data_IF_484715824118
#
_entry.id   IF_484715824118
#
_cell.length_a   1.000
_cell.length_b   1.000
_cell.length_c   1.000
_cell.angle_alpha   90.00
_cell.angle_beta   90.00
_cell.angle_gamma   90.00
#
_symmetry.space_group_name_H-M   'P 1'
#
loop_
_entity.id
_entity.type
_entity.pdbx_description
1 polymer ?
#
# COMPACT_ATOMS: atom_id res chain seq x y z
N UNK A 1 14.70 30.98 4.24
CA UNK A 1 15.19 30.49 5.28
C UNK A 1 14.18 30.73 6.16
N UNK A 2 12.94 29.41 6.42
CA UNK A 2 11.85 30.10 7.50
C UNK A 2 12.42 28.64 8.40
N UNK A 3 13.09 28.86 9.83
CA UNK A 3 12.99 28.13 10.73
C UNK A 3 11.90 27.74 11.44
N UNK A 4 11.34 26.32 11.36
CA UNK A 4 10.37 26.51 12.31
C UNK A 4 11.56 25.35 13.41
N UNK A 5 11.29 25.78 14.17
CA UNK A 5 12.40 25.29 15.48
C UNK A 5 11.85 24.47 16.33
N UNK A 6 10.50 24.14 15.78
CA UNK A 6 9.64 22.91 16.84
C UNK A 6 9.68 21.28 15.92
N UNK A 7 9.95 21.35 14.48
CA UNK A 7 9.84 20.82 13.91
C UNK A 7 11.02 19.53 14.01
N UNK A 8 11.83 20.40 14.04
CA UNK A 8 13.24 19.93 14.26
C UNK A 8 13.89 19.21 15.17
N UNK A 9 13.51 19.27 16.80
CA UNK A 9 13.73 18.91 17.61
C UNK A 9 13.00 17.30 17.66
N UNK A 10 11.85 16.77 17.43
CA UNK A 10 11.42 15.61 17.34
C UNK A 10 11.72 14.96 16.22
N UNK A 11 12.53 15.68 14.72
CA UNK A 11 13.05 15.23 14.08
C UNK A 11 14.36 14.48 14.67
N UNK A 12 15.17 15.51 15.39
CA UNK A 12 16.26 14.74 15.44
C UNK A 12 16.37 13.80 16.55
N UNK A 13 14.65 13.68 17.42
CA UNK A 13 15.14 12.16 18.35
C UNK A 13 14.58 11.12 17.94
N UNK A 14 13.64 11.49 16.79
CA UNK A 14 12.80 10.24 15.96
C UNK A 14 13.65 8.98 15.32
N UNK A 15 15.06 9.42 14.75
CA UNK A 15 15.67 9.03 13.49
C UNK A 15 16.68 8.40 14.81
N UNK A 16 17.11 8.45 15.85
CA UNK A 16 17.87 7.81 16.98
C UNK A 16 17.57 6.62 17.60
N UNK A 17 15.89 6.74 18.04
CA UNK A 17 15.08 5.45 18.73
C UNK A 17 15.10 4.51 18.40
N UNK A 18 14.36 4.51 16.52
CA UNK A 18 13.66 3.44 16.01
C UNK A 18 15.28 2.14 15.88
N UNK A 19 16.38 3.10 15.63
CA UNK A 19 17.25 2.31 14.91
C UNK A 19 17.86 1.52 15.62
N UNK A 20 17.55 1.68 17.39
CA UNK A 20 17.86 1.15 18.73
C UNK A 20 16.87 -0.01 18.78
N UNK A 21 15.68 -0.30 18.10
CA UNK A 21 15.02 -1.56 18.06
C UNK A 21 15.16 -2.29 17.09
N UNK A 22 15.68 -2.15 16.11
CA UNK A 22 15.77 -2.89 14.63
C UNK A 22 14.73 -2.64 13.77
N UNK A 23 13.94 -1.23 14.06
CA UNK A 23 12.86 -1.11 12.64
C UNK A 23 13.72 -0.67 11.71
N UNK A 24 13.00 -0.36 10.77
CA UNK A 24 13.80 0.05 9.61
C UNK A 24 12.46 1.01 8.87
N UNK A 25 12.91 2.49 8.50
CA UNK A 25 11.98 3.38 8.12
C UNK A 25 12.04 3.58 6.97
N UNK A 26 10.71 3.81 5.92
CA UNK A 26 11.03 4.91 4.80
C UNK A 26 9.54 5.70 4.87
N UNK A 27 9.94 6.72 3.96
CA UNK A 27 9.36 7.87 4.15
C UNK A 27 8.50 8.25 2.52
N UNK A 28 7.52 8.59 2.73
CA UNK A 28 6.13 8.84 1.34
C UNK A 28 7.28 10.34 0.85
N UNK A 29 7.77 10.34 -0.20
CA UNK A 29 7.86 11.91 -1.12
C UNK A 29 6.49 12.00 -1.67
N UNK A 30 6.28 13.45 -1.63
CA UNK A 30 5.33 14.11 -2.80
C UNK A 30 5.98 15.29 -2.82
N UNK A 31 5.94 15.76 -4.17
CA UNK A 31 6.77 16.91 -4.77
C UNK A 31 5.19 17.91 -5.69
N UNK A 32 4.04 17.62 -4.89
CA UNK A 32 2.71 18.55 -5.03
C UNK A 32 2.18 19.42 -4.22
N UNK A 33 3.05 20.78 -4.08
CA UNK A 33 2.06 21.68 -2.93
C UNK A 33 1.97 23.46 -3.57
N UNK A 34 0.58 23.42 -3.27
CA UNK A 34 0.07 24.46 -4.18
C UNK A 34 0.35 25.52 -3.23
N UNK A 35 0.02 25.77 -1.75
CA UNK A 35 0.54 26.71 -0.56
C UNK A 35 1.84 26.64 -0.05
N UNK A 36 2.54 27.69 -0.48
CA UNK A 36 3.89 27.73 -0.03
C UNK A 36 4.98 27.71 -0.80
N UNK A 37 4.34 27.54 -2.07
CA UNK A 37 5.62 27.15 -2.93
C UNK A 37 5.88 28.50 -3.79
N UNK A 38 7.26 29.19 -3.46
CA UNK A 38 7.78 29.94 -4.43
C UNK A 38 8.34 30.10 -5.50
N UNK A 39 8.79 28.95 -5.44
CA UNK A 39 9.93 28.77 -6.95
C UNK A 39 8.70 29.25 -8.12
N UNK A 40 8.02 29.59 -8.41
CA UNK A 40 7.62 30.00 -9.76
C UNK A 40 7.80 31.63 -9.73
N UNK A 41 8.03 32.26 -8.48
CA UNK A 41 8.70 33.36 -8.36
C UNK A 41 10.09 33.89 -8.74
N UNK A 42 11.14 32.88 -8.55
CA UNK A 42 12.33 32.76 -8.20
C UNK A 42 12.97 32.08 -9.88
N UNK A 43 12.45 31.18 -9.68
CA UNK A 43 12.56 30.20 -11.29
C UNK A 43 11.79 29.79 -11.98
N UNK A 44 11.07 30.50 -13.08
CA UNK A 44 9.95 30.14 -13.32
C UNK A 44 10.26 29.04 -14.43
N UNK A 45 11.28 28.38 -15.39
CA UNK A 45 11.61 27.70 -15.45
C UNK A 45 12.18 26.24 -14.85
N UNK A 46 11.39 26.33 -13.45
CA UNK A 46 11.28 25.30 -12.75
C UNK A 46 9.85 24.41 -13.18
N UNK A 47 8.83 24.93 -14.02
CA UNK A 47 8.03 23.88 -14.47
C UNK A 47 7.69 24.33 -15.99
N UNK A 48 6.68 23.96 -16.43
CA UNK A 48 6.68 23.35 -17.64
C UNK A 48 5.57 24.93 -18.37
N UNK A 49 5.37 25.93 -18.97
CA UNK A 49 4.63 26.76 -19.10
C UNK A 49 3.41 25.95 -19.50
N UNK A 50 2.87 25.30 -20.24
CA UNK A 50 1.76 24.50 -20.87
C UNK A 50 1.20 23.29 -20.30
N UNK A 51 1.63 22.64 -19.68
CA UNK A 51 1.59 21.55 -19.00
C UNK A 51 1.19 21.72 -17.42
N UNK A 52 0.05 21.07 -16.77
CA UNK A 52 -0.51 20.57 -15.56
C UNK A 52 -0.49 19.27 -15.37
N UNK A 53 -0.82 19.49 -13.63
CA UNK A 53 -0.81 17.94 -13.44
C UNK A 53 -2.41 18.45 -12.84
N UNK A 54 -3.32 17.02 -12.34
CA UNK A 54 -4.11 17.28 -11.32
C UNK A 54 -3.97 18.07 -10.00
N UNK A 55 -2.78 18.73 -9.22
CA UNK A 55 -2.38 19.39 -8.49
C UNK A 55 -2.00 20.57 -8.85
N UNK A 56 -1.46 21.00 -9.76
CA UNK A 56 -0.99 22.07 -9.56
C UNK A 56 0.01 21.98 -11.52
N UNK A 57 1.25 23.32 -11.86
CA UNK A 57 1.63 23.22 -12.90
C UNK A 57 2.80 21.51 -12.46
N UNK A 58 3.17 21.30 -14.18
CA UNK A 58 4.03 20.29 -13.95
C UNK A 58 5.15 20.52 -14.22
N UNK A 59 6.01 20.28 -13.35
CA UNK A 59 7.78 20.18 -12.70
C UNK A 59 8.48 19.97 -14.07
N UNK A 60 9.45 20.83 -14.74
CA UNK A 60 10.20 20.34 -15.71
C UNK A 60 11.37 19.91 -15.48
N UNK A 61 11.67 18.53 -15.64
CA UNK A 61 12.69 17.58 -15.04
C UNK A 61 13.53 17.69 -15.90
N UNK A 62 13.12 17.99 -17.11
CA UNK A 62 14.74 18.14 -18.35
C UNK A 62 15.26 19.22 -18.30
N UNK A 63 15.33 19.89 -17.06
CA UNK A 63 16.40 20.98 -16.77
C UNK A 63 17.14 20.25 -15.19
N UNK A 64 18.47 20.90 -15.98
CA UNK A 64 19.24 20.24 -15.15
C UNK A 64 19.64 20.73 -13.87
N UNK A 65 18.90 22.29 -13.82
CA UNK A 65 18.92 22.19 -12.05
C UNK A 65 17.50 22.23 -11.16
N UNK A 66 16.68 22.00 -12.24
CA UNK A 66 15.27 21.24 -11.25
C UNK A 66 15.63 19.99 -11.23
N UNK A 67 16.19 19.01 -12.00
CA UNK A 67 16.16 17.68 -11.98
C UNK A 67 17.31 17.53 -10.99
N UNK A 68 18.47 18.40 -10.73
CA UNK A 68 19.23 18.14 -9.31
C UNK A 68 18.84 18.04 -8.18
N UNK A 69 17.61 19.43 -7.92
CA UNK A 69 16.73 19.59 -6.73
C UNK A 69 16.13 18.59 -6.40
N UNK A 70 15.65 17.46 -7.35
CA UNK A 70 14.85 16.35 -6.88
C UNK A 70 15.74 15.16 -6.36
N UNK A 71 16.79 15.25 -6.89
CA UNK A 71 18.03 14.18 -6.72
C UNK A 71 18.71 14.12 -5.18
N UNK A 72 19.22 15.75 -5.07
CA UNK A 72 19.37 15.77 -3.74
C UNK A 72 18.67 16.19 -2.57
N UNK A 73 17.31 16.29 -2.99
CA UNK A 73 15.91 16.16 -2.19
C UNK A 73 16.10 14.97 -1.37
N UNK A 74 15.91 13.91 -2.42
CA UNK A 74 16.36 12.07 -2.02
C UNK A 74 17.33 12.16 -0.70
N UNK A 75 18.62 12.29 -1.90
CA UNK A 75 20.11 12.04 -0.83
C UNK A 75 19.82 13.06 0.32
N UNK A 76 19.28 13.91 0.58
CA UNK A 76 19.15 14.61 1.99
C UNK A 76 18.51 13.78 2.89
N UNK A 77 17.68 13.52 2.68
CA UNK A 77 16.34 12.53 3.35
C UNK A 77 16.79 11.47 3.82
N UNK A 78 17.60 10.64 2.42
CA UNK A 78 18.38 9.41 2.79
C UNK A 78 19.45 9.86 3.72
N UNK A 79 20.45 10.44 3.52
CA UNK A 79 21.68 10.98 4.61
C UNK A 79 21.63 11.64 5.55
N UNK A 80 20.44 13.09 6.12
CA UNK A 80 20.67 13.31 6.99
C UNK A 80 19.52 12.84 8.04
N UNK A 81 18.52 12.27 7.60
CA UNK A 81 17.55 11.58 8.76
C UNK A 81 18.12 9.99 8.36
N UNK A 82 18.87 9.19 7.77
CA UNK A 82 19.42 8.23 7.90
C UNK A 82 17.82 7.06 7.94
N UNK A 83 17.15 7.60 6.63
CA UNK A 83 16.01 6.66 6.19
C UNK A 83 16.88 5.29 5.60
N UNK A 84 15.89 4.52 5.92
CA UNK A 84 16.26 2.73 4.61
C UNK A 84 15.42 3.11 3.90
N UNK A 85 14.96 3.55 3.23
CA UNK A 85 13.91 3.82 1.65
C UNK A 85 12.75 4.89 1.75
N UNK A 86 12.08 5.25 0.78
CA UNK A 86 11.35 6.33 0.29
C UNK A 86 10.28 5.38 -0.40
N UNK A 87 9.23 6.07 -0.46
CA UNK A 87 7.72 5.43 -1.38
C UNK A 87 7.94 6.60 -2.11
N UNK A 88 7.24 6.78 -3.46
CA UNK A 88 7.30 7.50 -4.18
C UNK A 88 6.19 7.89 -4.70
N UNK A 89 5.33 8.81 -4.22
CA UNK A 89 3.99 9.41 -5.03
C UNK A 89 3.82 9.48 -5.93
N UNK A 90 2.75 8.79 -6.53
CA UNK A 90 2.06 9.00 -7.85
C UNK A 90 2.72 8.87 -9.03
N UNK A 91 3.75 7.99 -9.47
CA UNK A 91 5.19 8.02 -10.31
C UNK A 91 4.39 8.12 -11.36
N UNK A 92 3.53 8.08 -11.97
CA UNK A 92 2.79 8.47 -13.14
C UNK A 92 2.55 9.77 -13.76
N UNK A 93 2.65 10.69 -12.57
CA UNK A 93 2.86 12.06 -12.98
C UNK A 93 4.25 12.48 -13.18
N UNK A 94 5.16 11.64 -13.26
CA UNK A 94 6.70 12.17 -12.73
C UNK A 94 6.94 12.16 -14.58
N UNK A 95 6.52 12.74 -15.20
CA UNK A 95 6.84 12.93 -16.79
C UNK A 95 8.14 13.27 -16.80
N UNK A 96 9.28 12.68 -17.86
CA UNK A 96 10.33 12.93 -17.92
C UNK A 96 10.72 12.20 -19.45
N UNK A 97 10.77 13.31 -20.43
CA UNK A 97 11.12 13.03 -22.15
C UNK A 97 12.96 12.84 -22.08
N UNK A 98 13.49 13.16 -21.19
CA UNK A 98 14.95 13.18 -20.80
C UNK A 98 15.17 11.73 -21.73
N UNK A 99 16.65 12.03 -22.29
CA UNK A 99 17.10 10.23 -22.60
C UNK A 99 17.02 9.57 -21.59
N UNK A 100 17.12 9.69 -20.29
CA UNK A 100 17.60 9.43 -18.77
C UNK A 100 16.42 9.97 -18.08
N UNK A 101 15.54 8.67 -17.95
CA UNK A 101 14.45 9.15 -17.06
C UNK A 101 14.80 9.62 -15.81
N UNK A 102 14.01 10.40 -15.07
CA UNK A 102 14.47 11.30 -13.62
C UNK A 102 14.51 9.81 -12.53
N UNK A 103 13.32 9.11 -12.62
CA UNK A 103 13.51 8.12 -11.38
C UNK A 103 14.72 7.02 -12.07
N UNK A 104 14.80 6.85 -12.95
CA UNK A 104 16.15 6.01 -13.69
C UNK A 104 17.62 6.41 -12.89
N UNK A 105 17.70 7.93 -12.59
CA UNK A 105 19.06 8.25 -12.40
C UNK A 105 18.58 8.77 -10.75
N UNK A 106 17.66 9.08 -10.17
CA UNK A 106 17.76 8.76 -8.85
C UNK A 106 18.24 7.25 -8.22
N UNK A 107 17.45 6.53 -9.14
CA UNK A 107 17.84 5.03 -8.55
C UNK A 107 19.46 4.48 -8.76
N UNK A 108 19.92 4.84 -9.50
CA UNK A 108 21.23 5.12 -9.87
C UNK A 108 22.34 5.47 -8.60
N UNK A 109 22.10 7.07 -8.69
CA UNK A 109 22.41 8.01 -7.58
C UNK A 109 22.63 7.50 -6.64
N UNK A 110 21.27 6.84 -5.81
CA UNK A 110 20.90 6.31 -4.52
C UNK A 110 21.58 5.31 -4.31
N UNK A 111 21.78 4.06 -5.21
CA UNK A 111 22.63 3.10 -5.02
C UNK A 111 24.08 3.33 -5.31
N UNK A 112 24.58 4.02 -6.14
CA UNK A 112 25.72 4.60 -6.05
C UNK A 112 26.05 4.99 -4.29
N UNK A 113 25.58 6.25 -3.78
CA UNK A 113 25.47 6.97 -2.58
C UNK A 113 25.70 6.05 -1.13
N UNK A 114 25.17 4.88 -1.25
CA UNK A 114 24.65 4.38 -0.02
C UNK A 114 25.58 2.85 -0.35
N UNK A 115 26.52 2.46 -0.84
CA UNK A 115 26.82 1.47 -0.98
C UNK A 115 27.16 0.53 -0.09
N UNK A 116 27.31 0.42 1.51
CA UNK A 116 27.31 -0.24 2.41
C UNK A 116 25.41 0.00 2.98
N UNK A 117 24.93 0.23 2.74
CA UNK A 117 23.21 -0.09 3.34
C UNK A 117 22.39 -0.39 2.35
N UNK A 118 21.54 -1.37 2.84
CA UNK A 118 20.46 -1.50 1.79
C UNK A 118 19.22 0.04 1.70
N UNK A 119 18.89 0.25 0.05
CA UNK A 119 17.61 1.33 0.79
C UNK A 119 16.26 1.30 -0.69
N UNK A 120 15.56 0.46 0.86
CA UNK A 120 14.26 0.54 -0.22
C UNK A 120 13.61 1.66 -1.44
N UNK A 121 13.85 1.30 -2.67
CA UNK A 121 12.90 1.94 -2.92
C UNK A 121 11.57 1.37 -3.76
N UNK A 122 10.75 2.29 -3.17
CA UNK A 122 9.19 1.82 -3.77
C UNK A 122 8.27 3.02 -4.56
N UNK A 123 7.62 2.06 -4.69
CA UNK A 123 6.80 3.65 -5.65
C UNK A 123 5.15 3.15 -5.06
N UNK A 124 4.44 3.94 -5.85
CA UNK A 124 2.79 4.25 -5.85
C UNK A 124 2.71 4.67 -7.56
N UNK A 125 2.22 3.40 -8.56
CA UNK A 125 2.21 3.27 -9.38
C UNK A 125 1.07 3.26 -9.81
N UNK A 126 -0.24 3.69 -10.15
CA UNK A 126 -1.56 3.25 -10.44
C UNK A 126 -1.73 3.08 -12.27
N UNK A 127 -0.96 3.08 -12.98
CA UNK A 127 -0.92 2.92 -14.11
C UNK A 127 -0.49 1.20 -14.34
N UNK A 128 0.02 0.39 -13.62
CA UNK A 128 1.19 -1.02 -13.59
C UNK A 128 2.08 -1.11 -14.33
N UNK A 129 2.83 -0.51 -14.27
CA UNK A 129 3.99 -0.50 -15.30
C UNK A 129 5.10 -1.34 -14.51
N UNK A 130 5.83 -2.64 -15.17
CA UNK A 130 6.74 -3.70 -14.34
C UNK A 130 8.41 -3.29 -14.67
N UNK A 131 8.75 -2.33 -15.28
CA UNK A 131 9.87 -1.55 -15.67
C UNK A 131 11.00 -1.56 -15.00
N UNK A 132 10.62 -0.42 -14.32
CA UNK A 132 11.41 -0.03 -12.92
C UNK A 132 11.43 -0.88 -11.92
N UNK A 133 11.32 -2.24 -11.85
CA UNK A 133 11.44 -3.47 -11.08
C UNK A 133 12.25 -4.41 -12.00
N UNK A 134 11.68 -5.03 -12.76
CA UNK A 134 12.14 -5.82 -13.84
C UNK A 134 13.98 -5.34 -14.19
N UNK A 135 14.28 -4.27 -14.06
CA UNK A 135 15.48 -3.49 -14.15
C UNK A 135 16.05 -3.57 -12.60
N UNK A 136 15.28 -3.80 -11.69
CA UNK A 136 16.01 -3.48 -10.35
C UNK A 136 16.40 -1.75 -9.91
N UNK A 137 15.70 -1.20 -10.25
CA UNK A 137 15.73 0.07 -9.88
C UNK A 137 15.26 0.54 -8.85
N UNK A 138 14.11 -0.24 -8.84
CA UNK A 138 12.72 0.15 -7.25
C UNK A 138 12.72 -1.35 -7.02
N UNK A 139 12.31 -2.03 -6.27
CA UNK A 139 12.07 -2.87 -4.76
C UNK A 139 10.79 -3.52 -5.16
N UNK A 140 9.80 -2.71 -5.12
CA UNK A 140 8.47 -2.97 -5.07
C UNK A 140 7.40 -1.68 -4.99
N UNK A 141 5.89 -2.11 -5.53
CA UNK A 141 5.32 -0.87 -5.86
C UNK A 141 3.91 -1.40 -4.84
N UNK A 142 3.09 -0.51 -5.06
CA UNK A 142 1.81 -0.59 -4.20
C UNK A 142 0.98 -1.32 -5.03
N UNK A 143 0.22 -2.32 -5.34
CA UNK A 143 -0.98 -2.68 -5.63
C UNK A 143 -2.05 -2.89 -5.41
N UNK A 144 -2.65 -1.69 -5.89
CA UNK A 144 -4.17 -1.20 -5.40
C UNK A 144 -5.07 -2.77 -5.86
N UNK A 145 -4.90 -3.04 -6.93
CA UNK A 145 -5.55 -4.50 -7.38
C UNK A 145 -6.01 -4.77 -6.33
N UNK A 146 -4.98 -5.86 -5.39
CA UNK A 146 -5.01 -6.61 -4.13
C UNK A 146 -6.35 -6.15 -3.38
N UNK A 147 -6.08 -4.64 -3.00
CA UNK A 147 -7.35 -3.80 -1.93
C UNK A 147 -8.29 -3.57 -2.67
N UNK A 148 -8.57 -3.19 -4.16
CA UNK A 148 -10.13 -2.94 -4.41
C UNK A 148 -10.52 -3.97 -4.51
N UNK A 149 -10.23 -5.23 -4.87
CA UNK A 149 -10.39 -6.37 -4.79
C UNK A 149 -11.19 -7.15 -3.54
N UNK A 150 -10.51 -7.47 -2.58
CA UNK A 150 -10.54 -7.81 -1.40
C UNK A 150 -12.09 -6.64 -0.49
N UNK A 151 -11.69 -5.06 -0.60
CA UNK A 151 -12.83 -4.44 -0.65
C UNK A 151 -14.22 -4.79 -0.89
N UNK A 152 -14.62 -5.00 -2.44
CA UNK A 152 -15.17 -5.43 -3.08
C UNK A 152 -16.06 -6.73 -2.83
N UNK A 153 -15.37 -7.90 -2.65
CA UNK A 153 -15.29 -9.05 -1.62
C UNK A 153 -16.60 -8.47 -0.44
N UNK A 154 -15.41 -7.78 0.50
CA UNK A 154 -16.04 -7.61 1.73
C UNK A 154 -17.43 -7.25 2.06
N UNK A 155 -17.34 -5.77 0.99
CA UNK A 155 -18.18 -4.87 1.43
C UNK A 155 -19.58 -5.50 0.24
N UNK A 156 -19.38 -5.80 -0.76
CA UNK A 156 -20.11 -5.53 -1.85
C UNK A 156 -20.23 -4.09 -2.38
N UNK A 157 -19.30 -3.61 -1.92
CA UNK A 157 -19.37 -1.89 -3.06
C UNK A 157 -18.86 -2.28 -4.59
N UNK A 158 -19.60 -1.21 -5.62
CA UNK A 158 -19.13 -0.97 -7.09
C UNK A 158 -19.36 -0.01 -7.63
N UNK A 159 -18.76 1.18 -6.53
CA UNK A 159 -18.67 2.13 -6.76
C UNK A 159 -17.58 2.77 -7.03
N UNK A 160 -17.09 3.96 -8.09
CA UNK A 160 -15.34 4.23 -8.12
C UNK A 160 -14.62 2.86 -8.58
N UNK A 161 -13.33 2.76 -7.57
CA UNK A 161 -12.36 2.28 -8.56
C UNK A 161 -13.27 0.89 -7.96
N UNK A 162 -13.94 0.41 -7.28
CA UNK A 162 -14.30 -0.83 -7.01
C UNK A 162 -15.37 -1.74 -8.41
N UNK A 163 -15.55 -0.51 -9.45
CA UNK A 163 -16.99 -1.11 -10.34
C UNK A 163 -16.12 -1.94 -11.33
N UNK A 164 -14.81 -1.85 -11.46
CA UNK A 164 -13.80 -3.20 -12.39
C UNK A 164 -14.06 -4.16 -11.61
N UNK A 165 -14.23 -4.26 -10.50
CA UNK A 165 -14.35 -5.84 -10.08
C UNK A 165 -15.45 -6.26 -9.73
N UNK A 166 -16.35 -5.83 -10.38
CA UNK A 166 -18.15 -6.05 -9.92
C UNK A 166 -18.01 -7.91 -10.69
N UNK A 167 -17.52 -8.24 -10.93
CA UNK A 167 -17.59 -9.85 -12.04
C UNK A 167 -16.58 -10.43 -11.70
N UNK A 168 -16.27 -11.51 -11.17
CA UNK A 168 -15.95 -12.95 -10.82
C UNK A 168 -14.44 -12.24 -9.70
N UNK A 169 -14.68 -11.73 -8.39
CA UNK A 169 -13.62 -10.86 -7.87
C UNK A 169 -12.66 -11.79 -7.10
N UNK A 170 -13.23 -13.31 -7.13
CA UNK A 170 -12.70 -14.40 -6.28
C UNK A 170 -11.50 -15.23 -7.69
N UNK A 171 -11.99 -14.88 -8.70
CA UNK A 171 -11.30 -15.59 -9.59
C UNK A 171 -10.03 -14.42 -9.43
N UNK A 172 -10.34 -12.85 -9.95
CA UNK A 172 -9.37 -11.95 -9.64
C UNK A 172 -8.65 -11.59 -8.28
N UNK A 173 -9.11 -12.02 -7.65
CA UNK A 173 -8.21 -12.21 -6.02
C UNK A 173 -7.32 -13.40 -6.21
N UNK A 174 -7.26 -14.72 -7.01
CA UNK A 174 -6.91 -15.71 -7.23
C UNK A 174 -5.23 -15.34 -8.36
N UNK A 175 -6.07 -14.48 -8.79
CA UNK A 175 -4.97 -13.56 -10.49
C UNK A 175 -3.81 -12.49 -9.80
N UNK A 176 -4.67 -11.65 -8.82
CA UNK A 176 -3.61 -10.92 -8.42
C UNK A 176 -2.64 -11.36 -7.45
N UNK A 177 -2.93 -12.34 -6.55
CA UNK A 177 -2.20 -12.78 -5.74
C UNK A 177 -1.15 -14.32 -6.25
N UNK A 178 -1.43 -14.71 -7.38
CA UNK A 178 -0.53 -15.62 -8.07
C UNK A 178 0.45 -14.69 -8.94
N UNK A 179 -0.20 -13.27 -10.11
CA UNK A 179 0.88 -12.70 -10.81
C UNK A 179 1.19 -11.49 -10.51
N UNK A 180 0.23 -10.98 -9.52
CA UNK A 180 1.03 -9.69 -9.16
C UNK A 180 0.17 -8.80 -9.60
N UNK A 181 -0.03 -7.48 -10.61
CA UNK A 181 -1.03 -7.09 -11.46
C UNK A 181 -1.88 -8.07 -12.44
N UNK A 182 -2.87 -7.31 -12.36
CA UNK A 182 -3.90 -7.89 -13.32
C UNK A 182 -3.97 -7.57 -15.04
N UNK A 183 -3.24 -6.81 -15.22
CA UNK A 183 -2.61 -5.65 -16.63
C UNK A 183 -1.95 -5.50 -16.79
N UNK A 184 -1.43 -5.96 -18.27
CA UNK A 184 0.16 -4.62 -18.30
C UNK A 184 0.03 -3.42 -18.56
N UNK A 185 0.45 -2.75 -17.49
CA UNK A 185 0.66 -1.34 -17.91
C UNK A 185 0.59 -0.78 -18.38
N UNK A 186 1.20 0.94 -18.07
CA UNK A 186 1.49 1.80 -18.73
C UNK A 186 3.58 1.93 -18.32
N UNK A 187 4.36 1.95 -19.31
CA UNK A 187 6.26 1.88 -19.55
C UNK A 187 6.64 3.58 -18.53
N UNK A 188 7.23 3.55 -17.79
CA UNK A 188 7.38 4.52 -17.12
C UNK A 188 9.37 4.93 -17.75
N UNK A 189 10.01 4.00 -17.62
CA UNK A 189 11.53 4.41 -18.26
C UNK A 189 11.67 3.27 -19.86
N UNK A 190 11.14 2.45 -19.72
CA UNK A 190 11.43 1.23 -20.88
C UNK A 190 10.18 0.90 -21.61
N UNK A 191 10.11 1.17 -22.69
CA UNK A 191 9.03 0.87 -23.88
C UNK A 191 8.29 -0.71 -23.43
N UNK A 192 9.10 -1.35 -23.54
CA UNK A 192 8.40 -3.14 -23.14
C UNK A 192 8.37 -3.16 -21.94
N UNK A 193 6.79 -3.78 -21.36
CA UNK A 193 6.84 -4.23 -20.17
C UNK A 193 7.02 -5.74 -20.10
N UNK A 194 7.48 -6.49 -19.27
CA UNK A 194 7.54 -7.73 -18.88
C UNK A 194 6.11 -8.33 -18.31
N UNK A 195 5.52 -9.25 -18.37
CA UNK A 195 4.56 -9.92 -17.83
C UNK A 195 4.51 -9.47 -16.15
N UNK A 196 3.67 -8.92 -15.21
CA UNK A 196 3.88 -8.85 -14.09
C UNK A 196 3.89 -10.26 -13.41
N UNK A 197 3.17 -11.45 -13.72
CA UNK A 197 3.56 -12.26 -12.78
C UNK A 197 5.39 -12.95 -13.59
N UNK A 198 6.09 -12.19 -14.30
CA UNK A 198 7.54 -12.48 -14.38
C UNK A 198 8.31 -11.41 -12.81
N UNK A 199 7.91 -10.70 -12.47
CA UNK A 199 8.71 -10.07 -11.09
C UNK A 199 8.18 -10.98 -9.92
N UNK A 200 9.08 -11.48 -8.95
CA UNK A 200 9.34 -11.74 -7.98
C UNK A 200 7.57 -11.27 -6.86
N UNK A 201 7.18 -12.26 -6.00
CA UNK A 201 6.28 -11.61 -5.07
C UNK A 201 6.38 -10.30 -4.76
N UNK A 202 8.16 -10.87 -3.98
CA UNK A 202 8.44 -9.09 -3.24
C UNK A 202 8.38 -7.99 -4.02
N UNK A 203 8.22 -7.51 -4.88
CA UNK A 203 7.86 -6.85 -5.91
C UNK A 203 6.07 -5.68 -5.77
N UNK A 204 5.78 -6.64 -4.94
CA UNK A 204 4.28 -6.14 -5.25
C UNK A 204 4.23 -5.90 -2.70
N UNK A 205 3.46 -4.65 -3.14
CA UNK A 205 2.95 -4.85 -1.56
C UNK A 205 1.65 -4.05 -1.63
N UNK A 206 1.24 -5.26 -0.97
CA UNK A 206 -0.28 -5.32 -0.73
C UNK A 206 -1.01 -4.89 0.74
N UNK A 207 -2.17 -4.37 0.68
CA UNK A 207 -2.49 -3.71 1.89
C UNK A 207 -4.48 -3.89 1.76
N UNK A 208 -4.30 -4.14 3.27
CA UNK A 208 -6.35 -4.29 3.54
C UNK A 208 -6.59 -2.56 3.36
N UNK A 209 -5.91 -1.80 4.05
CA UNK A 209 -6.23 -0.44 4.01
C UNK A 209 -4.60 0.71 4.18
N UNK A 210 -4.97 1.79 3.63
CA UNK A 210 -3.69 2.58 3.99
C UNK A 210 -4.47 4.00 3.84
N UNK A 211 -3.81 4.89 3.71
CA UNK A 211 -4.27 6.34 3.90
C UNK A 211 -5.13 7.04 3.21
N UNK A 212 -5.03 6.63 1.68
CA UNK A 212 -5.64 7.14 0.47
C UNK A 212 -7.32 5.92 0.63
N UNK A 213 -6.82 4.73 0.59
CA UNK A 213 -8.31 3.86 0.66
C UNK A 213 -9.66 4.06 2.13
N UNK A 214 -8.56 4.60 2.97
CA UNK A 214 -9.76 5.11 4.19
C UNK A 214 -9.63 6.71 3.98
N UNK A 215 -8.78 7.37 3.99
CA UNK A 215 -8.86 9.00 3.84
C UNK A 215 -9.50 9.53 2.36
N UNK A 216 -9.66 8.60 1.45
CA UNK A 216 -10.44 9.50 0.49
C UNK A 216 -11.93 8.56 0.27
N UNK A 217 -12.60 7.95 1.45
CA UNK A 217 -13.84 7.62 1.34
C UNK A 217 -14.88 8.72 1.89
N UNK A 218 -16.34 9.21 1.48
CA UNK A 218 -16.82 10.20 2.15
C UNK A 218 -16.53 9.98 3.56
N UNK A 219 -16.83 9.44 4.49
CA UNK A 219 -16.20 9.14 6.06
C UNK A 219 -15.28 8.95 6.76
N UNK A 220 -14.03 8.40 6.00
CA UNK A 220 -13.18 7.98 6.26
C UNK A 220 -12.93 6.44 7.15
N UNK A 221 -14.27 6.07 6.62
CA UNK A 221 -14.61 4.90 7.70
C UNK A 221 -13.55 3.64 7.30
N UNK A 222 -13.14 3.40 8.13
CA UNK A 222 -11.89 1.53 8.05
C UNK A 222 -12.74 0.43 7.93
N UNK A 223 -12.42 -0.70 6.99
CA UNK A 223 -13.02 -1.69 6.58
C UNK A 223 -13.50 -2.60 7.92
N UNK A 224 -12.74 -2.41 8.94
CA UNK A 224 -12.94 -3.52 10.28
C UNK A 224 -13.92 -3.07 10.80
N UNK A 225 -14.31 -2.07 10.60
CA UNK A 225 -16.06 -1.48 11.34
C UNK A 225 -17.13 -1.84 10.88
N UNK A 226 -16.95 -2.48 9.33
CA UNK A 226 -18.00 -2.64 7.97
C UNK A 226 -18.20 -3.57 8.04
N UNK A 227 -17.36 -4.81 8.37
CA UNK A 227 -17.67 -5.86 7.88
C UNK A 227 -17.65 -7.31 9.03
N UNK A 228 -17.85 -8.48 8.62
CA UNK A 228 -18.08 -9.42 9.90
C UNK A 228 -16.15 -9.52 10.14
N UNK A 229 -16.49 -10.21 11.73
CA UNK A 229 -15.32 -9.72 12.25
C UNK A 229 -14.14 -11.08 11.56
N UNK A 230 -15.04 -12.11 11.59
CA UNK A 230 -14.30 -13.27 10.89
C UNK A 230 -14.08 -13.43 9.52
N UNK A 231 -14.59 -12.97 8.43
CA UNK A 231 -14.45 -12.18 7.37
C UNK A 231 -13.44 -11.56 7.47
N UNK A 232 -12.95 -10.26 7.89
CA UNK A 232 -11.78 -9.33 8.57
C UNK A 232 -10.42 -10.32 8.80
N UNK A 233 -10.42 -11.40 9.80
CA UNK A 233 -9.52 -11.65 10.25
C UNK A 233 -9.04 -12.78 9.07
N UNK A 234 -9.58 -13.22 8.42
CA UNK A 234 -9.32 -13.96 7.05
C UNK A 234 -8.51 -13.63 6.32
N UNK A 235 -9.33 -12.11 5.66
CA UNK A 235 -8.79 -11.11 4.81
C UNK A 235 -7.07 -10.79 5.75
N UNK A 236 -6.93 -10.78 6.61
CA UNK A 236 -5.57 -9.93 7.68
C UNK A 236 -4.67 -11.12 7.76
N UNK A 237 -5.40 -12.57 7.39
CA UNK A 237 -4.97 -13.67 7.26
C UNK A 237 -3.89 -14.07 6.07
N UNK A 238 -4.69 -13.70 4.46
CA UNK A 238 -4.36 -13.89 3.55
C UNK A 238 -3.38 -12.47 3.37
N UNK A 239 -3.52 -11.50 3.95
CA UNK A 239 -2.47 -10.18 3.76
C UNK A 239 -1.11 -11.06 4.58
N UNK A 240 -1.24 -11.48 5.53
CA UNK A 240 0.10 -11.23 6.34
C UNK A 240 0.75 -12.74 5.78
N UNK A 241 0.01 -13.64 5.30
CA UNK A 241 0.69 -15.08 4.73
C UNK A 241 0.88 -15.24 3.50
N UNK A 242 0.77 -14.50 2.62
CA UNK A 242 0.97 -14.56 1.21
C UNK A 242 2.36 -14.00 1.17
N UNK A 243 3.04 -14.36 0.21
CA UNK A 243 4.71 -14.21 -0.18
C UNK A 243 4.57 -12.84 -0.24
N UNK A 244 3.82 -11.55 -0.93
CA UNK A 244 3.59 -10.57 -1.25
C UNK A 244 3.85 -9.39 -0.09
N UNK A 245 4.83 -8.50 0.12
CA UNK A 245 5.22 -7.44 1.43
C UNK A 245 3.55 -6.66 1.85
N UNK A 246 3.16 -7.14 3.10
CA UNK A 246 2.33 -6.44 3.58
C UNK A 246 2.53 -5.01 4.31
N UNK A 247 2.10 -4.20 4.01
CA UNK A 247 1.43 -2.74 4.30
C UNK A 247 0.06 -2.65 5.35
N UNK A 248 0.59 -2.17 6.37
CA UNK A 248 -1.00 -2.24 7.97
C UNK A 248 -0.54 -0.48 7.71
N UNK A 249 -1.73 -0.16 8.05
CA UNK A 249 -2.15 1.13 8.12
C UNK A 249 -2.51 1.39 9.74
N UNK A 250 -1.91 2.52 10.36
CA UNK A 250 -1.88 2.84 11.96
C UNK A 250 -3.07 2.57 12.68
N UNK A 251 -3.18 1.56 13.55
CA UNK A 251 -4.47 1.38 14.14
C UNK A 251 -5.02 -0.05 13.59
N UNK A 252 -4.89 -0.52 12.50
CA UNK A 252 -5.16 -1.50 12.28
C UNK A 252 -4.56 -2.76 13.32
N UNK A 253 -3.11 -2.70 13.61
CA UNK A 253 -3.20 -3.44 14.64
C UNK A 253 -3.97 -3.86 15.74
N UNK A 254 -4.85 -2.69 15.95
CA UNK A 254 -5.55 -3.07 17.30
C UNK A 254 -7.44 -2.69 17.18
N UNK A 255 -7.50 -2.77 15.61
CA UNK A 255 -8.50 -2.10 15.28
C UNK A 255 -8.70 -1.06 15.64
N UNK A 256 -8.51 -0.08 15.44
CA UNK A 256 -8.88 1.42 15.52
C UNK A 256 -9.59 1.27 14.82
N UNK A 257 -11.07 2.59 15.27
CA UNK A 257 -12.81 2.69 15.41
C UNK A 257 -12.67 3.92 15.35
N UNK A 258 -12.04 4.95 15.02
CA UNK A 258 -11.68 6.27 14.51
C UNK A 258 -11.77 6.32 12.96
N UNK A 259 -12.24 6.80 12.40
CA UNK A 259 -12.01 7.43 10.92
C UNK A 259 -11.23 7.78 10.76
N UNK A 260 -10.37 7.72 9.66
CA UNK A 260 -9.33 8.46 9.22
C UNK A 260 -9.78 9.27 8.17
N UNK A 261 -9.98 10.92 8.08
CA UNK A 261 -10.69 11.69 7.12
C UNK A 261 -8.99 12.40 6.47
N UNK A 262 -9.39 12.63 5.51
CA UNK A 262 -8.86 13.66 4.58
C UNK A 262 -9.13 15.57 5.30
N UNK A 263 -7.78 15.73 6.16
CA UNK A 263 -7.85 17.15 6.85
C UNK A 263 -6.66 18.16 6.13
N UNK A 264 -7.16 19.45 6.29
CA UNK A 264 -6.25 20.24 6.24
C UNK A 264 -6.53 21.36 6.92
N UNK A 265 -5.51 22.25 6.63
CA UNK A 265 -5.40 23.86 7.65
C UNK A 265 -5.36 24.94 6.85
N UNK A 266 -6.26 25.08 5.28
CA UNK A 266 -6.09 26.15 4.36
C UNK A 266 -7.29 26.90 4.46
N UNK A 267 -6.88 28.19 4.59
CA UNK A 267 -8.20 29.49 4.17
C UNK A 267 -8.64 30.30 3.06
N UNK A 268 -9.41 30.44 3.21
CA UNK A 268 -9.96 31.18 1.85
C UNK A 268 -10.37 30.72 0.35
N UNK A 269 -10.32 31.08 -0.60
CA UNK A 269 -10.65 29.95 -1.64
C UNK A 269 -10.03 28.72 -1.90
N UNK A 270 -8.96 28.81 -1.51
CA UNK A 270 -8.22 27.14 -1.45
C UNK A 270 -8.94 26.36 -0.39
N UNK A 271 -9.30 26.97 0.64
CA UNK A 271 -10.23 25.72 1.61
C UNK A 271 -11.02 25.63 1.09
N UNK A 272 -11.92 26.05 0.22
CA UNK A 272 -13.51 25.89 -0.32
C UNK A 272 -13.24 25.13 -1.92
N UNK A 273 -12.01 25.20 -2.69
CA UNK A 273 -11.53 24.62 -3.21
C UNK A 273 -11.07 23.16 -2.94
N UNK A 274 -10.85 22.64 -1.93
CA UNK A 274 -10.33 21.89 -1.02
C UNK A 274 -11.63 21.14 -0.79
N UNK A 275 -12.55 21.71 0.15
CA UNK A 275 -14.22 21.17 0.17
C UNK A 275 -14.89 20.71 -0.81
N UNK A 276 -15.02 21.44 -2.21
CA UNK A 276 -15.88 20.92 -3.31
C UNK A 276 -15.38 19.79 -3.75
N UNK A 277 -13.72 19.44 -3.73
CA UNK A 277 -13.23 18.22 -4.30
C UNK A 277 -13.41 17.20 -3.93
N UNK A 278 -13.75 17.18 -2.34
CA UNK A 278 -13.68 16.07 -1.69
C UNK A 278 -14.86 14.95 -2.09
N UNK A 279 -16.33 15.91 -2.79
CA UNK A 279 -17.04 15.42 -3.32
C UNK A 279 -17.00 13.86 -4.33
N UNK A 280 -16.52 14.79 -4.99
CA UNK A 280 -15.10 13.48 -6.42
C UNK A 280 -14.47 11.94 -5.69
N UNK A 281 -13.69 12.65 -5.24
CA UNK A 281 -12.93 11.83 -4.76
C UNK A 281 -13.67 10.83 -3.76
N UNK A 282 -14.84 11.52 -2.94
CA UNK A 282 -15.82 10.40 -2.43
C UNK A 282 -16.36 8.95 -3.06
N UNK A 283 -16.54 9.96 -4.61
CA UNK A 283 -17.02 8.81 -5.61
C UNK A 283 -16.41 8.06 -6.37
N UNK A 284 -15.14 8.01 -6.13
CA UNK A 284 -13.94 7.88 -6.60
C UNK A 284 -14.01 6.42 -5.74
N UNK A 285 -14.10 6.60 -4.53
CA UNK A 285 -13.76 5.72 -3.40
C UNK A 285 -15.11 4.79 -3.03
N UNK A 286 -15.95 5.07 -3.43
CA UNK A 286 -16.98 3.88 -2.57
C UNK A 286 -18.28 5.09 -2.77
N UNK A 287 -18.31 5.79 -2.87
CA UNK A 287 -19.76 6.77 -2.72
C UNK A 287 -19.72 7.50 -1.67
N UNK A 288 -21.29 7.87 -1.55
CA UNK A 288 -21.58 8.07 -0.09
C UNK A 288 -22.50 6.93 0.45
N UNK A 289 -21.91 6.80 1.56
CA UNK A 289 -23.12 5.89 2.72
C UNK A 289 -24.85 6.24 2.63
N UNK A 290 -25.39 4.96 2.09
CA UNK A 290 -26.94 4.89 2.50
C UNK A 290 -27.48 6.20 3.36
N UNK A 291 -28.13 7.14 2.56
CA UNK A 291 -28.97 8.70 3.66
C UNK A 291 -27.88 9.19 3.66
N UNK A 292 -26.39 9.28 3.16
CA UNK A 292 -25.61 10.40 3.31
C UNK A 292 -25.43 11.07 1.60
N UNK A 293 -24.95 12.41 1.61
CA UNK A 293 -25.18 13.45 0.40
C UNK A 293 -23.19 14.34 0.94
N UNK A 294 -23.14 14.97 -0.23
CA UNK A 294 -22.00 15.64 -0.30
C UNK A 294 -22.10 16.57 1.11
N UNK A 295 -22.84 16.85 1.16
CA UNK A 295 -23.31 17.31 2.82
C UNK A 295 -22.59 17.05 3.79
N UNK A 296 -22.71 16.04 4.01
CA UNK A 296 -22.48 15.13 5.61
C UNK A 296 -20.63 15.19 5.31
N UNK A 297 -19.93 15.21 4.38
CA UNK A 297 -18.38 15.02 4.41
C UNK A 297 -17.83 16.00 5.06
N UNK A 298 -17.36 15.25 6.10
CA UNK A 298 -16.38 16.09 7.29
C UNK A 298 -15.52 17.32 6.62
N UNK A 299 -15.78 18.37 6.59
CA UNK A 299 -14.83 19.68 6.58
C UNK A 299 -13.37 19.69 6.25
N UNK A 300 -12.81 19.49 5.52
CA UNK A 300 -11.39 19.53 5.49
C UNK A 300 -10.31 20.03 6.82
N UNK A 301 -10.90 21.65 6.69
CA UNK A 301 -10.52 22.55 6.91
C UNK A 301 -10.87 22.46 8.49
N UNK A 302 -11.72 21.98 8.98
CA UNK A 302 -11.79 22.15 10.72
C UNK A 302 -11.19 20.96 11.75
N UNK A 303 -10.73 21.55 12.58
CA UNK A 303 -10.03 21.33 13.60
C UNK A 303 -10.30 19.96 14.22
N UNK A 304 -11.88 19.64 14.26
CA UNK A 304 -12.78 18.80 14.25
C UNK A 304 -12.33 17.33 13.61
N UNK A 305 -12.15 17.61 12.51
CA UNK A 305 -11.95 16.77 11.01
C UNK A 305 -10.53 15.81 11.52
N UNK A 306 -9.34 16.72 12.04
CA UNK A 306 -8.38 16.02 12.29
C UNK A 306 -8.48 15.71 13.42
N UNK A 307 -9.17 15.60 14.53
CA UNK A 307 -9.26 15.61 15.77
C UNK A 307 -9.87 14.24 15.89
N UNK A 308 -11.05 14.19 15.13
CA UNK A 308 -11.62 12.68 14.63
C UNK A 308 -10.61 11.58 14.17
N UNK A 309 -9.59 11.90 13.65
CA UNK A 309 -8.45 11.57 13.06
C UNK A 309 -7.62 10.53 13.73
N UNK A 310 -7.86 11.07 14.85
CA UNK A 310 -6.45 10.81 15.85
C UNK A 310 -6.86 9.52 16.28
N UNK A 311 -5.70 8.45 16.15
CA UNK A 311 -5.72 7.28 17.25
C UNK A 311 -6.00 7.06 18.39
N UNK A 312 -7.34 6.02 19.26
CA UNK A 312 -7.34 5.72 20.40
C UNK A 312 -6.61 4.59 20.83
N UNK A 313 -5.39 5.30 21.70
CA UNK A 313 -5.12 4.84 22.63
C UNK A 313 -5.36 3.63 23.32
N UNK A 314 -6.76 4.69 24.58
CA UNK A 314 -7.28 3.82 25.39
C UNK A 314 -7.88 2.35 24.79
N UNK A 315 -8.43 2.69 23.36
CA UNK A 315 -9.06 1.63 22.94
C UNK A 315 -8.14 0.41 22.50
N UNK A 316 -6.77 0.66 22.22
CA UNK A 316 -5.47 -0.09 21.98
C UNK A 316 -5.15 -0.56 23.40
N UNK A 317 -5.31 -0.21 24.24
CA UNK A 317 -5.11 -0.69 25.86
C UNK A 317 -6.19 -1.44 26.28
N UNK A 318 -7.05 -1.96 25.51
CA UNK A 318 -8.53 -2.14 26.24
C UNK A 318 -8.55 -3.43 25.50
N UNK A 319 -9.03 -4.56 26.20
CA UNK A 319 -9.36 -5.90 26.27
C UNK A 319 -9.30 -6.61 24.56
N UNK A 320 -10.00 -5.79 23.90
CA UNK A 320 -10.53 -6.09 22.22
C UNK A 320 -9.27 -6.06 21.76
N UNK A 321 -8.49 -4.12 21.73
CA UNK A 321 -7.77 -4.59 21.47
C UNK A 321 -6.40 -4.87 21.48
N UNK A 322 -5.87 -5.37 22.23
CA UNK A 322 -5.03 -6.13 22.91
C UNK A 322 -5.24 -7.10 22.71
N UNK A 323 -6.17 -7.90 22.66
CA UNK A 323 -6.49 -9.80 22.50
C UNK A 323 -6.06 -9.34 20.52
N UNK A 324 -6.52 -8.46 19.72
CA UNK A 324 -6.21 -8.43 18.58
C UNK A 324 -5.06 -8.10 18.20
N UNK A 325 -3.93 -7.09 19.29
CA UNK A 325 -2.53 -7.14 18.98
C UNK A 325 -1.67 -8.21 19.28
N UNK A 326 -2.10 -8.78 20.18
CA UNK A 326 -1.44 -9.96 20.72
C UNK A 326 -1.33 -11.09 19.66
N UNK A 327 -3.07 -11.25 18.67
CA UNK A 327 -2.77 -12.33 17.62
C UNK A 327 -1.99 -11.94 16.58
N UNK A 328 -2.14 -10.12 16.08
CA UNK A 328 -1.88 -9.99 14.93
C UNK A 328 -0.08 -10.03 15.36
N UNK A 329 0.62 -9.97 16.55
CA UNK A 329 2.14 -10.15 16.55
C UNK A 329 1.98 -12.26 16.82
N UNK A 330 0.77 -12.98 17.04
CA UNK A 330 1.84 -14.50 16.79
C UNK A 330 1.76 -14.81 15.17
N UNK A 331 1.18 -14.20 14.32
CA UNK A 331 0.68 -14.27 13.03
C UNK A 331 2.10 -13.60 12.74
N UNK A 332 2.71 -12.59 12.73
CA UNK A 332 3.97 -12.01 12.51
C UNK A 332 4.94 -13.09 12.38
N UNK A 333 4.95 -13.16 13.90
CA UNK A 333 5.89 -14.22 14.50
C UNK A 333 6.51 -15.73 13.30
N UNK A 334 4.70 -16.12 13.03
CA UNK A 334 4.46 -17.08 12.12
C UNK A 334 5.61 -16.64 10.78
N UNK A 335 4.93 -15.28 10.35
CA UNK A 335 5.54 -15.01 9.11
C UNK A 335 6.96 -14.70 9.02
N UNK A 336 7.38 -14.36 10.05
CA UNK A 336 9.10 -14.02 9.94
C UNK A 336 9.61 -15.70 10.13
N UNK A 337 9.11 -16.31 10.56
CA UNK A 337 9.96 -17.52 10.76
C UNK A 337 9.77 -18.88 10.00
N UNK A 338 8.66 -18.73 9.44
CA UNK A 338 8.29 -19.60 8.29
C UNK A 338 7.69 -19.04 6.77
N UNK A 339 7.77 -17.72 6.61
CA UNK A 339 7.56 -16.82 4.98
C UNK A 339 8.59 -16.62 4.63
N UNK A 340 9.36 -15.72 5.31
CA UNK A 340 10.40 -14.61 5.06
C UNK A 340 11.62 -15.43 4.78
N UNK A 341 11.89 -16.86 5.23
CA UNK A 341 13.36 -17.32 4.61
C UNK A 341 13.00 -18.08 3.25
N UNK A 342 11.75 -18.05 3.14
CA UNK A 342 11.06 -18.40 1.66
C UNK A 342 11.57 -17.15 0.46
N UNK A 343 11.15 -16.29 0.97
CA UNK A 343 11.15 -14.92 0.07
C UNK A 343 12.26 -14.84 -0.29
N UNK A 344 13.85 -15.05 0.25
CA UNK A 344 15.27 -14.88 -0.15
C UNK A 344 15.25 -15.64 -1.74
N UNK A 345 14.75 -16.86 -1.96
CA UNK A 345 14.66 -17.12 -3.48
C UNK A 345 13.50 -17.38 -4.05
N UNK A 346 12.16 -16.34 -3.70
CA UNK A 346 11.20 -15.96 -4.45
C UNK A 346 11.63 -15.22 -6.23
N UNK A 347 11.59 -16.28 -7.49
CA UNK A 347 12.03 -15.86 -8.33
C UNK A 347 10.34 -14.95 -9.05
N UNK A 348 10.44 -14.78 -10.34
CA UNK A 348 9.56 -14.87 -11.34
C UNK A 348 8.56 -16.17 -11.65
N UNK A 349 7.18 -15.94 -11.78
CA UNK A 349 6.07 -16.95 -12.03
C UNK A 349 6.12 -18.17 -11.13
N UNK A 350 6.05 -17.52 -9.47
CA UNK A 350 5.89 -18.23 -8.59
C UNK A 350 4.86 -18.42 -8.29
N UNK A 351 3.57 -17.82 -8.78
CA UNK A 351 2.61 -18.36 -8.51
C UNK A 351 1.55 -19.35 -9.35
N UNK A 352 0.73 -20.59 -9.18
CA UNK A 352 -0.07 -20.53 -9.95
C UNK A 352 -1.56 -20.88 -9.21
N UNK A 353 -2.49 -21.02 -9.82
CA UNK A 353 -4.17 -20.63 -9.26
C UNK A 353 -4.45 -22.16 -9.07
N UNK A 354 -4.89 -22.69 -7.90
CA UNK A 354 -5.46 -24.22 -7.88
C UNK A 354 -7.10 -24.32 -7.94
N UNK A 355 -7.47 -25.24 -9.04
CA UNK A 355 -8.71 -25.10 -8.87
C UNK A 355 -9.45 -25.12 -7.49
N UNK A 356 -10.77 -24.16 -7.30
CA UNK A 356 -11.55 -24.10 -5.65
C UNK A 356 -12.62 -23.98 -6.07
N UNK A 357 -13.49 -24.33 -4.64
CA UNK A 357 -15.24 -23.92 -5.06
C UNK A 357 -15.02 -22.33 -5.08
N UNK A 358 -16.59 -22.05 -5.29
CA UNK A 358 -17.14 -20.48 -5.29
C UNK A 358 -16.35 -19.98 -4.12
N UNK A 359 -16.17 -18.72 -3.89
CA UNK A 359 -15.88 -17.52 -2.73
C UNK A 359 -14.57 -18.71 -2.17
N UNK A 360 -13.71 -18.93 -2.91
CA UNK A 360 -12.16 -20.02 -1.80
C UNK A 360 -11.55 -19.23 -2.66
N UNK A 361 -10.23 -19.06 -2.04
CA UNK A 361 -8.86 -18.32 -2.75
C UNK A 361 -8.21 -19.69 -2.47
N UNK A 362 -7.65 -20.22 -3.60
CA UNK A 362 -6.51 -21.32 -3.45
C UNK A 362 -5.76 -20.80 -4.42
N UNK A 363 -4.14 -20.63 -3.59
CA UNK A 363 -2.78 -20.07 -4.25
C UNK A 363 -2.01 -21.10 -4.28
N UNK A 364 -0.62 -21.69 -4.77
CA UNK A 364 0.23 -21.95 -4.34
C UNK A 364 1.53 -21.31 -4.75
N UNK A 365 2.20 -20.59 -4.14
CA UNK A 365 3.59 -19.98 -4.73
C UNK A 365 4.96 -21.21 -4.65
N UNK A 366 5.57 -21.07 -5.88
CA UNK A 366 7.11 -21.51 -5.83
C UNK A 366 7.55 -21.00 -5.14
N UNK A 367 8.70 -20.85 -4.12
CA UNK A 367 9.67 -20.37 -3.35
C UNK A 367 10.92 -21.06 -3.43
N UNK A 368 11.79 -20.90 -4.10
CA UNK A 368 12.87 -21.74 -4.33
C UNK A 368 12.08 -23.45 -4.07
N UNK A 369 12.89 -24.04 -3.21
CA UNK A 369 13.02 -25.51 -3.02
C UNK A 369 11.40 -26.15 -2.42
N UNK A 370 10.91 -24.99 -1.92
CA UNK A 370 9.21 -24.73 -0.77
C UNK A 370 8.03 -24.38 -1.90
N UNK A 371 7.24 -25.10 -1.95
CA UNK A 371 5.67 -24.58 -1.81
C UNK A 371 4.94 -24.07 -1.20
N UNK A 372 4.94 -22.55 -0.97
CA UNK A 372 3.65 -22.13 0.06
C UNK A 372 2.53 -22.22 -0.52
N UNK A 373 1.39 -23.30 0.21
CA UNK A 373 0.21 -23.35 -0.45
C UNK A 373 -1.13 -22.43 0.21
N UNK A 374 -1.73 -21.73 -0.39
CA UNK A 374 -2.78 -20.84 0.63
C UNK A 374 -4.00 -21.26 0.33
N UNK A 375 -5.20 -21.97 1.18
CA UNK A 375 -6.03 -22.42 1.25
C UNK A 375 -7.04 -21.54 2.32
N UNK A 376 -7.90 -20.80 1.49
CA UNK A 376 -8.82 -19.82 2.24
C UNK A 376 -10.65 -19.85 2.21
N UNK A 377 -10.88 -20.00 2.85
CA UNK A 377 -12.89 -20.33 2.47
C UNK A 377 -13.21 -18.35 2.73
N UNK A 378 -13.69 -17.80 1.85
CA UNK A 378 -14.28 -16.91 2.22
C UNK A 378 -15.74 -16.37 2.18
N UNK A 379 -16.55 -18.06 2.35
CA UNK A 379 -17.86 -17.65 2.55
C UNK A 379 -18.64 -18.42 3.59
N UNK A 380 -19.98 -18.57 3.98
CA UNK A 380 -20.26 -18.87 5.33
C UNK A 380 -20.54 -20.23 5.26
N UNK A 381 -20.25 -21.05 4.22
CA UNK A 381 -20.68 -22.47 3.93
C UNK A 381 -18.98 -22.98 4.09
N UNK A 382 -18.52 -24.56 4.88
CA UNK A 382 -17.90 -24.99 5.16
C UNK A 382 -17.34 -25.66 3.77
N UNK A 383 -16.14 -25.75 3.36
CA UNK A 383 -15.92 -26.53 1.87
C UNK A 383 -14.13 -27.44 2.57
N UNK A 384 -14.48 -28.74 1.41
CA UNK A 384 -13.44 -29.53 1.22
C UNK A 384 -12.29 -28.88 0.62
N UNK A 385 -11.14 -29.54 0.82
CA UNK A 385 -10.19 -29.03 0.39
C UNK A 385 -8.91 -30.68 0.87
N UNK A 386 -7.99 -30.35 -0.33
CA UNK A 386 -6.92 -31.70 -0.05
C UNK A 386 -5.46 -30.58 0.29
N UNK A 387 -5.37 -30.87 1.41
CA UNK A 387 -4.31 -30.27 2.06
C UNK A 387 -2.80 -31.10 1.72
N UNK A 388 -1.84 -30.60 1.04
CA UNK A 388 -0.39 -30.88 0.50
C UNK A 388 0.47 -30.37 1.49
N UNK A 389 1.12 -31.18 1.97
CA UNK A 389 2.71 -30.69 2.90
C UNK A 389 2.30 -30.40 4.39
N UNK A 390 3.23 -29.41 4.91
CA UNK A 390 3.35 -29.56 6.52
C UNK A 390 2.47 -28.27 7.18
N UNK A 391 1.80 -28.07 7.79
CA UNK A 391 0.58 -26.95 8.34
C UNK A 391 1.64 -26.07 8.37
N UNK A 392 1.35 -24.97 8.14
CA UNK A 392 2.33 -23.71 9.12
C UNK A 392 1.51 -22.55 9.47
N UNK A 393 0.34 -22.79 8.98
CA UNK A 393 -0.73 -21.40 9.91
C UNK A 393 -1.84 -22.05 9.71
N UNK A 394 -3.20 -21.48 10.56
CA UNK A 394 -4.03 -21.64 10.39
C UNK A 394 -5.11 -21.12 11.40
N UNK A 395 -5.83 -20.41 10.81
CA UNK A 395 -6.84 -19.27 11.20
C UNK A 395 -7.64 -19.39 12.67
N UNK A 396 -7.63 -21.10 12.66
CA UNK A 396 -9.24 -21.51 12.88
C UNK A 396 -8.35 -22.50 13.89
N UNK A 397 -8.82 -23.16 15.16
CA UNK A 397 -7.95 -23.33 16.14
C UNK A 397 -8.13 -25.68 16.03
N UNK A 398 -9.01 -26.17 15.05
CA UNK A 398 -8.74 -27.30 14.68
C UNK A 398 -7.49 -27.79 13.65
N UNK A 399 -6.27 -27.92 13.83
CA UNK A 399 -5.47 -28.09 12.55
C UNK A 399 -5.38 -29.24 11.98
N UNK A 400 -6.31 -30.27 12.44
CA UNK A 400 -6.30 -31.70 11.91
C UNK A 400 -7.72 -31.39 10.92
N UNK A 401 -8.77 -30.97 10.63
CA UNK A 401 -9.72 -30.96 9.88
C UNK A 401 -9.31 -30.87 8.41
N UNK A 402 -9.96 -31.73 7.39
CA UNK A 402 -9.44 -31.60 6.09
C UNK A 402 -10.75 -30.82 5.50
N UNK A 403 -11.25 -30.07 6.41
CA UNK A 403 -12.35 -29.25 5.65
C UNK A 403 -11.78 -27.56 6.46
N UNK A 404 -11.97 -26.73 5.33
CA UNK A 404 -12.00 -25.06 5.19
C UNK A 404 -13.72 -24.74 5.89
N UNK A 405 -13.36 -24.63 7.32
CA UNK A 405 -14.98 -24.01 8.03
C UNK A 405 -14.81 -22.28 7.37
N UNK A 406 -16.10 -21.99 7.83
CA UNK A 406 -16.38 -20.34 7.42
C UNK A 406 -15.51 -19.11 7.70
N UNK A 407 -15.15 -18.39 6.58
CA UNK A 407 -13.91 -17.84 6.67
C UNK A 407 -12.83 -18.02 7.51
N UNK A 408 -11.79 -19.32 6.77
CA UNK A 408 -10.96 -19.96 7.61
C UNK A 408 -9.57 -19.97 6.52
N UNK A 409 -8.73 -19.33 7.22
CA UNK A 409 -7.45 -19.75 6.21
C UNK A 409 -6.81 -20.54 6.81
N UNK A 410 -5.90 -21.75 5.86
CA UNK A 410 -4.93 -22.06 5.91
C UNK A 410 -3.69 -22.27 5.18
N UNK A 411 -2.80 -22.17 5.50
CA UNK A 411 -1.67 -22.16 4.85
C UNK A 411 -0.52 -23.44 5.42
N UNK A 412 0.04 -23.82 4.12
CA UNK A 412 1.23 -24.94 4.28
C UNK A 412 2.27 -25.06 3.59
N UNK A 413 3.32 -25.53 3.51
CA UNK A 413 4.65 -25.55 2.64
C UNK A 413 4.97 -27.38 2.97
N UNK A 414 5.28 -27.35 1.49
CA UNK A 414 5.76 -28.82 0.81
C UNK A 414 6.95 -28.45 -0.12
N UNK A 415 7.88 -29.30 0.45
CA UNK A 415 9.19 -29.53 -0.17
C UNK A 415 9.13 -30.25 -1.42
N UNK A 416 9.35 -29.29 -2.39
CA UNK A 416 9.31 -29.94 -3.90
C UNK A 416 11.19 -30.68 -4.08
#
# INVERSE_FOLDING_TARGET
>A
MIRSSACQQQADQFPALSGRHGDRRSYTISWDTIEGNYLPRFAPGFFHDEQDTPWGPAINYGNDAVRRYFIDNVLYWLREFRLDGLRFNAIDYIKDDSDVHLLHEISETVYTAFPDRHVHLMTENPPNGTDLWAKGLFIADWNDAFHHIVHRIATGETIGHFKEFKRNPWEKLRLVLAEGYLSMGQPTVDKDLPAPASLPPTAFIHFLQNHDQVGNRALGDRLASRIDDRLYRALVCILLMSPQIPLLFMGDDYKEINSFHYFSDYEGELAEIIRANRSQEAENFGGYPAGLAEEDIPDPNTLSTFQTSKLRWDHAEASEGASWSNWIREILAVRQTKIVPLLAEAGGYAGTIVPSPAETVFVDWQLGQTTLQLRANLSAIPCSFEPCGDLVFTSDSDPRSLDLGSFEVKVFALKT
#
